data_IF_881747216757
#
_entry.id   IF_881747216757
#
_cell.length_a   1.000
_cell.length_b   1.000
_cell.length_c   1.000
_cell.angle_alpha   90.00
_cell.angle_beta   90.00
_cell.angle_gamma   90.00
#
_symmetry.space_group_name_H-M   'P 1'
#
loop_
_entity.id
_entity.type
_entity.pdbx_description
1 polymer ?
#
# COMPACT_ATOMS: atom_id res chain seq x y z
N UNK A 1 -13.57 -4.58 12.73
CA UNK A 1 -13.00 -5.09 11.07
C UNK A 1 -12.77 -6.34 10.64
N UNK A 2 -13.37 -6.32 9.60
CA UNK A 2 -13.38 -7.24 8.78
C UNK A 2 -11.96 -7.29 8.28
N UNK A 3 -11.19 -8.33 8.07
CA UNK A 3 -9.54 -8.18 7.68
C UNK A 3 -10.01 -8.57 5.81
N UNK A 4 -9.00 -7.69 5.22
CA UNK A 4 -9.61 -7.96 3.74
C UNK A 4 -8.64 -9.63 3.10
N UNK A 5 -9.64 -10.35 2.34
CA UNK A 5 -9.03 -11.03 1.90
C UNK A 5 -7.41 -10.97 1.40
N UNK A 6 -6.42 -11.88 1.12
CA UNK A 6 -5.11 -11.99 0.41
C UNK A 6 -4.90 -11.82 -1.07
N UNK A 7 -6.12 -12.15 -1.34
CA UNK A 7 -6.26 -12.14 -3.09
C UNK A 7 -6.86 -10.25 -3.25
N UNK A 8 -7.92 -9.78 -2.26
CA UNK A 8 -7.82 -8.66 -2.50
C UNK A 8 -7.02 -7.77 -2.17
N UNK A 9 -6.49 -7.91 -1.06
CA UNK A 9 -5.02 -7.16 -0.80
C UNK A 9 -4.10 -6.93 -1.94
N UNK A 10 -3.85 -8.24 -2.88
CA UNK A 10 -2.85 -8.49 -3.78
C UNK A 10 -3.35 -7.59 -4.63
N UNK A 11 -4.45 -7.81 -4.97
CA UNK A 11 -5.22 -6.74 -6.45
C UNK A 11 -5.33 -5.62 -6.08
N UNK A 12 -5.64 -4.95 -4.91
CA UNK A 12 -4.92 -3.30 -4.82
C UNK A 12 -3.44 -3.09 -4.74
N UNK A 13 -2.68 -3.80 -4.53
CA UNK A 13 -1.15 -3.43 -4.69
C UNK A 13 -0.73 -3.32 -6.10
N UNK A 14 -1.41 -4.09 -6.59
CA UNK A 14 -1.14 -4.70 -7.91
C UNK A 14 -1.35 -3.66 -9.06
N UNK A 15 -2.64 -3.11 -8.83
CA UNK A 15 -3.30 -1.70 -9.19
C UNK A 15 -2.60 -0.52 -8.83
N UNK A 16 -1.93 -0.66 -7.54
CA UNK A 16 -1.11 0.43 -7.16
C UNK A 16 -0.06 1.01 -7.66
N UNK A 17 0.66 -1.05 -8.09
CA UNK A 17 1.90 -0.75 -9.08
C UNK A 17 1.92 -0.31 -10.90
N UNK A 18 0.96 -0.90 -11.37
CA UNK A 18 0.16 -0.20 -12.75
C UNK A 18 0.00 1.06 -12.55
N UNK A 19 -0.87 1.67 -11.84
CA UNK A 19 -1.13 3.50 -11.82
C UNK A 19 0.21 4.00 -11.56
N UNK A 20 0.80 3.61 -10.87
CA UNK A 20 2.36 4.03 -10.38
C UNK A 20 3.40 4.31 -11.87
N UNK A 21 3.10 3.23 -12.54
CA UNK A 21 4.02 3.14 -14.27
C UNK A 21 3.37 3.66 -15.00
N UNK A 22 2.04 4.25 -15.43
CA UNK A 22 1.07 4.67 -15.83
C UNK A 22 1.16 6.05 -16.06
N UNK A 23 1.28 6.44 -14.75
CA UNK A 23 1.28 8.03 -14.45
C UNK A 23 1.81 8.38 -14.24
N UNK A 24 3.39 8.05 -14.23
CA UNK A 24 4.43 8.62 -13.79
C UNK A 24 4.78 9.04 -12.63
N UNK A 25 4.29 7.62 -11.24
CA UNK A 25 4.43 7.84 -9.70
C UNK A 25 3.45 8.72 -9.11
N UNK A 26 2.24 8.35 -9.92
CA UNK A 26 1.08 9.13 -8.85
C UNK A 26 -0.44 8.17 -9.87
N UNK A 27 -1.34 8.47 -8.94
CA UNK A 27 -2.91 8.66 -9.10
C UNK A 27 -3.36 9.61 -8.04
N UNK A 28 -4.80 9.38 -8.15
CA UNK A 28 -5.38 9.86 -7.98
C UNK A 28 -5.61 10.41 -6.00
N UNK A 29 -4.77 9.14 -5.36
CA UNK A 29 -4.55 9.36 -4.02
C UNK A 29 -2.97 10.31 -3.64
N UNK A 30 -2.61 10.62 -5.02
CA UNK A 30 -1.27 11.37 -4.76
C UNK A 30 -0.23 10.68 -5.04
N UNK A 31 1.33 11.13 -4.68
CA UNK A 31 2.42 10.29 -5.36
C UNK A 31 2.56 8.98 -4.36
N UNK A 32 3.12 7.72 -5.47
CA UNK A 32 3.06 6.62 -5.07
C UNK A 32 4.15 6.07 -4.08
N UNK A 33 5.16 6.83 -3.54
CA UNK A 33 6.21 6.71 -2.44
C UNK A 33 5.42 7.55 -1.33
N UNK A 34 4.71 8.36 -1.83
CA UNK A 34 4.42 9.27 -0.26
C UNK A 34 2.83 8.67 0.29
N UNK A 35 2.17 8.16 -0.45
CA UNK A 35 0.59 7.09 -0.22
C UNK A 35 0.91 6.93 1.02
N UNK A 36 -0.11 6.92 1.86
CA UNK A 36 -0.73 6.46 2.75
C UNK A 36 -2.03 5.11 2.65
N UNK A 37 -1.92 5.13 1.44
CA UNK A 37 -3.00 3.93 1.56
C UNK A 37 -2.46 2.79 1.18
N UNK A 38 -1.44 2.31 0.88
CA UNK A 38 -0.41 1.39 1.79
C UNK A 38 -0.31 0.81 2.93
N UNK A 39 0.07 1.81 3.88
CA UNK A 39 0.41 1.37 5.53
C UNK A 39 -1.91 0.76 5.55
N UNK A 40 -2.41 1.68 4.99
CA UNK A 40 -3.95 1.43 5.22
C UNK A 40 -4.26 -0.02 5.04
N UNK A 41 -3.98 -0.78 3.64
CA UNK A 41 -4.46 -1.65 2.88
C UNK A 41 -3.57 -2.61 4.16
N UNK A 42 -2.58 -2.40 4.39
CA UNK A 42 -1.94 -3.28 5.38
C UNK A 42 -2.21 -3.60 6.63
N UNK A 43 -3.18 -2.75 7.68
CA UNK A 43 -3.76 -2.66 8.94
C UNK A 43 -5.22 -3.56 8.33
N UNK A 44 -5.47 -2.92 7.47
CA UNK A 44 -7.38 -3.61 7.33
C UNK A 44 -6.78 -4.83 7.07
N UNK A 45 -5.78 -5.83 6.31
CA UNK A 45 -5.22 -7.37 6.01
C UNK A 45 -4.81 -8.09 6.99
N UNK A 46 -3.70 -7.33 8.04
CA UNK A 46 -3.13 -7.69 8.95
C UNK A 46 -3.18 -7.89 10.52
N UNK A 47 -4.52 -6.34 10.73
CA UNK A 47 -4.93 -6.25 11.28
C UNK A 47 -3.77 -4.78 12.50
N UNK A 48 -2.69 -4.84 11.93
CA UNK A 48 -1.69 -3.95 12.51
C UNK A 48 -1.51 -2.97 12.18
N UNK A 49 -1.39 -1.46 13.51
CA UNK A 49 -1.18 -0.10 12.28
C UNK A 49 0.34 0.00 13.06
N UNK A 50 0.89 0.69 11.69
CA UNK A 50 1.98 1.11 11.55
C UNK A 50 2.34 2.39 12.20
N UNK A 51 2.67 2.58 13.13
CA UNK A 51 2.77 4.19 13.58
C UNK A 51 4.33 4.74 13.54
N UNK A 52 5.12 4.12 12.93
CA UNK A 52 6.31 4.13 13.25
C UNK A 52 7.08 4.89 11.61
N UNK A 53 7.35 6.33 11.09
CA UNK A 53 7.96 6.34 10.06
C UNK A 53 8.84 5.25 9.38
N UNK A 54 10.10 4.61 10.21
CA UNK A 54 10.36 3.52 9.45
C UNK A 54 10.14 2.45 9.14
N UNK A 55 9.32 1.91 10.03
CA UNK A 55 8.18 0.85 9.35
C UNK A 55 7.45 0.47 8.45
N UNK A 56 6.95 1.61 8.21
CA UNK A 56 6.23 2.53 7.54
C UNK A 56 7.16 2.54 6.36
N UNK A 57 8.30 2.65 5.98
CA UNK A 57 9.36 2.61 4.77
C UNK A 57 9.57 1.25 4.20
N UNK A 58 9.93 0.53 5.50
CA UNK A 58 10.60 -0.85 5.60
C UNK A 58 9.32 -2.01 4.70
N UNK A 59 8.13 -2.06 5.66
CA UNK A 59 6.75 -2.16 4.72
C UNK A 59 6.87 -2.28 3.27
N UNK A 60 6.75 -0.30 2.91
CA UNK A 60 6.52 -0.12 1.72
C UNK A 60 7.30 -0.60 0.68
N UNK A 61 8.60 -0.58 1.12
CA UNK A 61 9.94 -1.27 0.26
C UNK A 61 9.31 -3.08 0.25
N UNK A 62 8.87 -3.56 1.14
CA UNK A 62 8.61 -4.98 0.85
C UNK A 62 7.67 -5.38 0.07
N UNK A 63 6.54 -4.38 -0.07
CA UNK A 63 5.71 -4.74 -0.86
C UNK A 63 5.37 -4.45 -1.95
N UNK A 64 6.14 -3.39 -2.09
CA UNK A 64 6.21 -2.48 -3.67
C UNK A 64 7.30 -3.24 -4.39
N UNK A 65 8.67 -3.88 -3.51
CA UNK A 65 9.51 -3.80 -4.17
C UNK A 65 9.42 -5.64 -5.38
#
# INVERSE_FOLDING_TARGET
>A
MEQISKELFQKEIDMCKQLSKENGNKCNWGEYNKCGVIPLLYKIHKGILLEDGQEIKDIKKQIIS
#
